data_IF_281306021315
#
_entry.id   IF_281306021315
#
_cell.length_a   1.000
_cell.length_b   1.000
_cell.length_c   1.000
_cell.angle_alpha   90.00
_cell.angle_beta   90.00
_cell.angle_gamma   90.00
#
_symmetry.space_group_name_H-M   'P 1'
#
loop_
_entity.id
_entity.type
_entity.pdbx_description
1 polymer ?
#
# COMPACT_ATOMS: atom_id res chain seq x y z
N UNK A 1 62.21 22.77 -3.08
CA UNK A 1 61.27 21.85 -3.52
C UNK A 1 60.36 22.58 -4.51
N UNK A 2 60.10 22.63 -5.42
CA UNK A 2 58.87 23.62 -5.50
C UNK A 2 57.63 22.86 -5.96
N UNK A 3 56.55 23.31 -5.74
CA UNK A 3 55.27 22.58 -5.35
C UNK A 3 54.70 22.33 -7.20
N UNK A 4 54.59 20.96 -7.30
CA UNK A 4 54.37 21.26 -8.65
C UNK A 4 52.65 21.00 -8.85
N UNK A 5 52.23 20.90 -6.89
CA UNK A 5 50.38 21.00 -7.32
C UNK A 5 50.07 22.29 -7.90
N UNK A 6 50.41 23.38 -7.80
CA UNK A 6 49.91 25.06 -8.54
C UNK A 6 49.59 24.87 -9.56
N UNK A 7 50.45 24.64 -10.95
CA UNK A 7 50.28 24.42 -12.03
C UNK A 7 49.10 23.69 -12.48
N UNK A 8 48.47 22.66 -11.90
CA UNK A 8 47.66 21.77 -12.39
C UNK A 8 46.01 22.51 -11.82
N UNK A 9 46.21 23.21 -10.83
CA UNK A 9 44.76 24.22 -10.40
C UNK A 9 44.37 24.90 -11.20
N UNK A 10 45.72 25.66 -11.84
CA UNK A 10 45.06 26.85 -12.45
C UNK A 10 44.44 26.65 -13.74
N UNK A 11 44.67 25.05 -14.25
CA UNK A 11 43.94 24.03 -15.28
C UNK A 11 42.30 24.09 -14.87
N UNK A 12 41.86 24.37 -13.64
CA UNK A 12 40.73 23.61 -13.15
C UNK A 12 39.70 25.33 -13.38
N UNK A 13 38.49 24.83 -14.05
CA UNK A 13 37.60 26.70 -14.13
C UNK A 13 37.60 27.01 -12.34
N UNK A 14 37.24 28.42 -12.45
CA UNK A 14 37.12 28.88 -10.87
C UNK A 14 35.82 28.07 -10.18
N UNK A 15 34.96 27.90 -11.22
CA UNK A 15 33.95 26.89 -10.46
C UNK A 15 34.09 25.53 -10.15
N UNK A 16 34.86 25.11 -10.47
CA UNK A 16 35.16 23.52 -10.09
C UNK A 16 36.23 23.40 -9.06
N UNK A 17 37.41 24.49 -8.90
CA UNK A 17 38.04 24.73 -7.72
C UNK A 17 37.58 24.31 -6.53
N UNK A 18 38.10 23.69 -5.52
CA UNK A 18 37.75 23.34 -4.29
C UNK A 18 37.82 24.97 -3.94
N UNK A 19 37.30 25.88 -3.24
CA UNK A 19 37.36 26.78 -2.45
C UNK A 19 38.12 26.28 -0.91
N UNK A 20 39.04 27.03 -0.91
CA UNK A 20 40.28 27.24 0.08
C UNK A 20 39.87 27.78 1.28
N UNK A 21 38.72 28.51 1.39
CA UNK A 21 38.00 29.25 2.16
C UNK A 21 38.19 28.62 3.42
N UNK A 22 38.31 29.37 4.67
CA UNK A 22 38.34 28.86 5.67
C UNK A 22 36.85 28.34 6.20
N UNK A 23 35.71 28.61 5.60
CA UNK A 23 34.46 28.92 6.31
C UNK A 23 33.87 27.26 5.17
N UNK A 24 34.76 26.97 3.93
CA UNK A 24 34.17 26.14 2.93
C UNK A 24 34.55 24.63 3.70
N UNK A 25 35.84 24.99 4.04
CA UNK A 25 37.22 23.81 4.40
C UNK A 25 35.68 23.20 5.84
N UNK A 26 35.40 24.15 7.03
CA UNK A 26 35.18 23.53 7.96
C UNK A 26 33.58 23.47 7.68
N UNK A 27 33.39 23.44 6.97
CA UNK A 27 31.83 23.03 6.60
C UNK A 27 32.07 21.52 5.92
N UNK A 28 33.19 21.16 5.46
CA UNK A 28 33.24 19.71 4.59
C UNK A 28 33.50 19.26 5.82
N UNK A 29 34.37 19.35 6.46
CA UNK A 29 34.78 18.61 7.46
C UNK A 29 33.72 18.49 8.71
N UNK A 30 32.67 19.23 9.00
CA UNK A 30 31.15 19.31 9.71
C UNK A 30 30.58 18.16 8.87
N UNK A 31 30.05 18.27 7.29
CA UNK A 31 29.77 17.49 6.52
C UNK A 31 29.66 15.47 6.30
N UNK A 32 31.64 15.64 6.61
CA UNK A 32 32.53 14.64 6.68
C UNK A 32 32.55 13.55 8.40
N UNK A 33 32.52 14.69 9.11
CA UNK A 33 32.01 14.10 10.76
C UNK A 33 30.59 13.51 10.74
N UNK A 34 29.89 14.09 9.92
CA UNK A 34 28.30 13.66 10.35
C UNK A 34 28.18 12.61 9.50
N UNK A 35 28.87 12.36 7.84
CA UNK A 35 29.21 11.12 7.25
C UNK A 35 29.99 10.32 8.40
N UNK A 36 30.65 10.05 8.65
CA UNK A 36 31.83 8.81 9.54
C UNK A 36 31.28 8.37 10.62
N UNK A 37 29.57 9.32 11.28
CA UNK A 37 28.54 8.31 12.02
C UNK A 37 28.57 6.66 11.97
N UNK A 38 29.62 6.36 12.79
CA UNK A 38 29.48 4.54 13.10
C UNK A 38 27.83 4.21 12.84
N UNK A 39 27.72 3.18 11.82
CA UNK A 39 26.24 2.49 12.00
C UNK A 39 26.01 1.80 13.41
N UNK A 40 24.90 2.55 14.30
CA UNK A 40 24.65 2.36 15.49
C UNK A 40 23.89 1.00 14.65
N UNK A 41 24.83 -0.61 15.64
CA UNK A 41 23.52 -1.79 15.85
C UNK A 41 22.36 -1.56 15.93
N UNK A 42 21.66 -0.81 16.72
CA UNK A 42 20.21 -0.42 17.14
C UNK A 42 19.35 0.03 16.05
N UNK A 43 19.97 0.83 15.23
CA UNK A 43 19.72 1.31 13.79
C UNK A 43 19.04 0.47 12.47
N UNK A 44 19.57 -0.32 12.54
CA UNK A 44 18.85 -1.55 12.02
C UNK A 44 17.93 -2.29 12.65
N UNK A 45 17.81 -2.69 13.91
CA UNK A 45 16.29 -3.01 14.59
C UNK A 45 15.19 -1.72 14.75
N UNK A 46 15.98 -1.19 14.63
CA UNK A 46 14.52 0.47 14.47
C UNK A 46 13.69 0.30 13.02
N UNK A 47 15.14 0.10 12.02
CA UNK A 47 14.51 0.04 10.98
C UNK A 47 13.59 -0.81 10.39
N UNK A 48 13.65 -2.29 10.74
CA UNK A 48 13.19 -3.47 10.45
C UNK A 48 11.65 -3.21 11.24
N UNK A 49 12.36 -2.94 12.79
CA UNK A 49 10.25 -2.75 13.70
C UNK A 49 9.66 -1.70 12.38
N UNK A 50 10.57 -0.54 12.31
CA UNK A 50 9.29 0.86 11.69
C UNK A 50 8.48 0.03 9.92
N UNK A 51 9.58 -0.32 9.64
CA UNK A 51 8.98 -1.34 8.20
C UNK A 51 8.14 -2.82 7.99
N UNK A 52 7.93 -3.17 9.25
CA UNK A 52 7.39 -4.32 9.67
C UNK A 52 5.96 -3.48 10.22
N UNK A 53 6.68 -2.74 11.57
CA UNK A 53 4.88 -1.91 11.88
C UNK A 53 4.44 -1.16 11.34
N UNK A 54 5.09 -0.87 10.26
CA UNK A 54 4.46 0.77 9.24
C UNK A 54 2.65 -0.11 8.38
N UNK A 55 3.16 -1.32 8.16
CA UNK A 55 2.20 -1.57 7.50
C UNK A 55 0.80 -2.38 8.62
N UNK A 56 1.10 -2.30 9.96
CA UNK A 56 0.28 -2.81 10.74
C UNK A 56 -0.92 -2.12 10.35
N UNK A 57 -0.76 -1.06 10.41
CA UNK A 57 -2.40 -0.13 10.17
C UNK A 57 -3.13 -0.29 8.99
N UNK A 58 -2.97 -0.69 7.22
CA UNK A 58 -3.21 -1.02 6.22
C UNK A 58 -4.18 -2.39 6.60
N UNK A 59 -3.00 -3.34 7.50
CA UNK A 59 -3.77 -4.91 7.81
C UNK A 59 -5.05 -4.42 8.42
N UNK A 60 -5.43 -3.94 9.32
CA UNK A 60 -6.53 -3.32 10.27
C UNK A 60 -7.70 -3.44 9.36
N UNK A 61 -7.28 -2.09 8.29
CA UNK A 61 -8.16 -1.62 7.76
C UNK A 61 -8.72 -2.78 6.52
N UNK A 62 -7.97 -3.23 6.11
CA UNK A 62 -8.28 -4.35 5.04
C UNK A 62 -8.79 -5.49 5.41
N UNK A 63 -8.91 -5.96 6.31
CA UNK A 63 -9.31 -6.91 7.39
C UNK A 63 -11.05 -6.64 8.13
N UNK A 64 -10.82 -5.04 8.03
CA UNK A 64 -12.33 -4.63 8.41
C UNK A 64 -13.21 -4.47 7.41
N UNK A 65 -12.32 -4.33 6.35
CA UNK A 65 -12.82 -4.09 4.70
C UNK A 65 -14.24 -5.71 4.45
N UNK A 66 -12.56 -6.61 4.20
CA UNK A 66 -13.35 -8.07 4.52
C UNK A 66 -13.92 -8.66 5.38
N UNK A 67 -14.22 -7.68 6.22
CA UNK A 67 -15.98 -8.51 7.18
C UNK A 67 -16.70 -7.80 7.16
N UNK A 68 -17.17 -6.78 6.43
CA UNK A 68 -17.92 -6.25 6.06
C UNK A 68 -18.75 -6.89 4.92
N UNK A 69 -17.61 -7.37 3.88
CA UNK A 69 -18.21 -8.27 2.91
C UNK A 69 -18.50 -9.43 3.18
N UNK A 70 -18.29 -10.38 4.03
CA UNK A 70 -18.23 -11.40 3.69
C UNK A 70 -19.77 -11.75 4.63
N UNK A 71 -20.13 -10.61 5.29
CA UNK A 71 -21.10 -10.67 6.25
C UNK A 71 -22.61 -10.42 5.01
N UNK A 72 -22.04 -9.69 4.19
CA UNK A 72 -23.36 -9.33 3.15
C UNK A 72 -23.64 -10.41 2.33
N UNK A 73 -22.21 -10.82 1.39
CA UNK A 73 -22.41 -12.02 0.75
C UNK A 73 -23.02 -13.40 1.19
N UNK A 74 -22.73 -13.50 2.82
CA UNK A 74 -23.50 -14.75 3.44
C UNK A 74 -24.98 -14.25 3.55
N UNK A 75 -25.36 -12.93 3.76
CA UNK A 75 -26.85 -13.04 4.11
C UNK A 75 -27.89 -12.96 2.60
N UNK A 76 -26.87 -12.53 1.78
CA UNK A 76 -27.20 -13.14 -0.02
C UNK A 76 -27.46 -14.27 -0.27
N UNK A 77 -26.38 -15.58 -0.15
CA UNK A 77 -25.98 -16.59 -0.10
C UNK A 77 -27.02 -17.38 0.93
N UNK A 78 -27.40 -16.83 1.82
CA UNK A 78 -28.44 -17.63 2.85
C UNK A 78 -29.58 -17.62 1.97
N UNK A 79 -30.24 -16.00 1.34
CA UNK A 79 -31.49 -16.09 1.02
C UNK A 79 -31.52 -16.47 -0.02
N UNK A 80 -30.61 -16.66 -0.99
CA UNK A 80 -30.83 -17.43 -2.30
C UNK A 80 -31.15 -19.26 -2.01
N UNK A 81 -30.30 -19.61 -1.31
CA UNK A 81 -30.67 -21.12 -0.95
C UNK A 81 -31.72 -21.30 -0.39
N UNK A 82 -32.42 -20.15 0.60
CA UNK A 82 -33.89 -20.62 1.03
C UNK A 82 -34.47 -20.37 -0.02
N UNK A 83 -34.73 -19.53 -0.62
CA UNK A 83 -35.38 -19.03 -2.10
C UNK A 83 -35.81 -20.31 -2.73
N UNK A 84 -33.76 -20.86 -3.08
CA UNK A 84 -34.19 -22.34 -4.11
C UNK A 84 -35.11 -23.58 -3.58
N UNK A 85 -34.84 -23.55 -2.02
CA UNK A 85 -35.32 -24.79 -1.00
C UNK A 85 -36.87 -24.43 -0.90
N UNK A 86 -37.49 -23.53 -0.97
CA UNK A 86 -39.03 -22.88 -0.85
C UNK A 86 -39.82 -23.33 -1.93
N UNK A 87 -38.99 -23.18 -3.36
CA UNK A 87 -38.68 -23.53 -4.87
C UNK A 87 -39.31 -24.83 -4.78
N UNK A 88 -38.63 -25.10 -4.37
CA UNK A 88 -37.94 -26.86 -4.30
C UNK A 88 -38.99 -27.70 -3.87
N UNK A 89 -39.19 -27.22 -2.36
CA UNK A 89 -40.74 -27.58 -1.66
C UNK A 89 -42.20 -27.46 -2.99
N UNK A 90 -42.01 -26.81 -3.68
CA UNK A 90 -43.00 -26.50 -3.92
C UNK A 90 -44.22 -25.23 -3.95
N UNK A 91 -43.65 -24.71 -2.90
CA UNK A 91 -44.50 -23.40 -2.08
C UNK A 91 -44.65 -22.39 -3.57
N UNK A 92 -45.90 -21.59 -3.31
CA UNK A 92 -46.05 -20.28 -3.79
C UNK A 92 -44.98 -19.24 -3.39
N UNK A 93 -43.54 -18.95 -4.03
CA UNK A 93 -42.78 -17.83 -4.07
C UNK A 93 -42.33 -16.66 -4.76
N UNK A 94 -42.76 -15.48 -5.22
CA UNK A 94 -42.89 -14.84 -5.39
C UNK A 94 -41.07 -14.34 -5.74
N UNK A 95 -39.73 -15.13 -6.67
CA UNK A 95 -38.92 -14.61 -6.00
C UNK A 95 -38.47 -13.64 -6.63
N UNK A 96 -38.99 -12.47 -7.40
CA UNK A 96 -38.71 -11.26 -7.91
C UNK A 96 -38.68 -10.17 -6.33
N UNK A 97 -39.86 -10.79 -5.43
CA UNK A 97 -39.81 -9.69 -4.61
C UNK A 97 -38.93 -9.82 -3.16
N UNK A 98 -38.40 -11.54 -3.20
CA UNK A 98 -37.49 -11.75 -2.43
C UNK A 98 -36.30 -11.72 -2.57
N UNK A 99 -35.87 -11.37 -3.79
CA UNK A 99 -34.36 -11.33 -4.63
C UNK A 99 -34.16 -9.40 -4.00
N UNK A 100 -35.60 -9.01 -3.82
CA UNK A 100 -35.49 -7.44 -4.21
C UNK A 100 -35.73 -6.87 -5.63
N UNK A 101 -36.26 -7.47 -6.40
CA UNK A 101 -35.84 -6.94 -8.17
C UNK A 101 -36.95 -5.87 -8.15
N UNK A 102 -36.71 -4.83 -8.76
CA UNK A 102 -37.54 -3.66 -8.49
C UNK A 102 -37.31 -2.40 -7.26
N UNK A 103 -36.57 -2.78 -6.23
CA UNK A 103 -35.98 -2.20 -5.30
C UNK A 103 -34.53 -1.62 -5.64
N UNK A 104 -34.25 0.15 -6.30
CA UNK A 104 -32.93 0.20 -6.56
C UNK A 104 -31.91 -0.13 -5.32
N UNK A 105 -32.11 0.50 -4.29
CA UNK A 105 -30.83 -0.12 -3.18
C UNK A 105 -31.08 -1.87 -2.93
N UNK A 106 -31.82 -2.55 -3.34
CA UNK A 106 -31.40 -3.69 -3.06
C UNK A 106 -30.89 -4.69 -4.14
N UNK A 107 -31.30 -3.71 -5.25
CA UNK A 107 -29.93 -4.00 -6.73
C UNK A 107 -29.13 -3.88 -6.63
N UNK A 108 -28.98 -2.45 -6.11
CA UNK A 108 -27.31 -1.35 -5.88
C UNK A 108 -26.32 -2.84 -5.32
N UNK A 109 -26.60 -3.11 -4.05
CA UNK A 109 -26.28 -4.36 -3.60
C UNK A 109 -26.01 -5.31 -3.92
N UNK A 110 -26.55 -6.36 -5.07
CA UNK A 110 -26.22 -6.93 -6.13
C UNK A 110 -25.42 -7.08 -7.29
N UNK A 111 -25.74 -5.52 -7.48
CA UNK A 111 -24.20 -5.28 -8.24
C UNK A 111 -23.09 -5.21 -7.90
N UNK A 112 -22.89 -4.56 -6.66
CA UNK A 112 -21.28 -4.13 -5.99
C UNK A 112 -20.85 -5.68 -5.76
N UNK A 113 -21.77 -7.00 -5.19
CA UNK A 113 -21.76 -8.19 -4.76
C UNK A 113 -21.00 -8.83 -6.18
N UNK A 114 -21.43 -8.23 -7.42
CA UNK A 114 -21.24 -9.48 -8.70
C UNK A 114 -19.90 -8.85 -9.25
N UNK A 115 -19.52 -7.46 -8.94
CA UNK A 115 -18.79 -6.55 -9.29
C UNK A 115 -17.62 -6.92 -8.69
N UNK A 116 -17.25 -7.05 -7.90
CA UNK A 116 -16.43 -7.66 -6.42
C UNK A 116 -16.23 -9.19 -7.08
N UNK A 117 -16.95 -10.11 -6.73
CA UNK A 117 -16.68 -11.37 -7.51
C UNK A 117 -16.12 -11.32 -8.49
N UNK A 118 -16.27 -10.66 -9.79
CA UNK A 118 -16.06 -10.27 -11.39
C UNK A 118 -14.83 -9.94 -11.17
N UNK A 119 -14.38 -9.22 -10.22
CA UNK A 119 -12.98 -8.18 -10.34
C UNK A 119 -11.75 -9.41 -9.39
N UNK A 120 -12.36 -9.96 -8.35
CA UNK A 120 -11.72 -11.39 -7.74
C UNK A 120 -11.99 -12.46 -8.70
N UNK A 121 -12.48 -12.87 -9.61
CA UNK A 121 -12.32 -13.84 -10.52
C UNK A 121 -11.27 -13.53 -11.54
N UNK A 122 -10.99 -12.01 -12.11
CA UNK A 122 -10.10 -11.35 -12.77
C UNK A 122 -8.57 -11.72 -12.34
N UNK A 123 -8.44 -11.34 -11.10
CA UNK A 123 -7.10 -11.54 -10.40
C UNK A 123 -6.71 -13.07 -10.08
N UNK A 124 -7.54 -14.01 -9.73
CA UNK A 124 -7.23 -15.43 -9.83
C UNK A 124 -6.60 -15.82 -11.29
N UNK A 125 -7.64 -15.64 -12.30
CA UNK A 125 -7.53 -15.99 -13.93
C UNK A 125 -5.68 -15.28 -14.33
N UNK A 126 -5.53 -14.56 -13.65
CA UNK A 126 -4.00 -13.76 -13.97
C UNK A 126 -3.19 -14.36 -13.45
N UNK A 127 -3.50 -14.91 -12.16
CA UNK A 127 -1.76 -15.68 -11.96
C UNK A 127 -2.11 -17.16 -12.07
#
# INVERSE_FOLDING_TARGET
VPRVASVWQSVIPKAFRKPDDPVSVAEREKARAMKSKDWNPATFFIVIALLIGSNAIQMIALRNERQGFTRKTEAKIALLRETIERVHRGEDVDVERVLGTGVPEKEQEWEEVMQELESDNTLWKKK
#
